data_IF_019648757858
#
_entry.id   IF_019648757858
#
_cell.length_a   1.000
_cell.length_b   1.000
_cell.length_c   1.000
_cell.angle_alpha   90.00
_cell.angle_beta   90.00
_cell.angle_gamma   90.00
#
_symmetry.space_group_name_H-M   'P 1'
#
loop_
_entity.id
_entity.type
_entity.pdbx_description
1 polymer ?
#
# COMPACT_ATOMS: atom_id res chain seq x y z
N UNK A 1 -11.16 12.17 -17.76
CA UNK A 1 -11.08 10.55 -17.55
C UNK A 1 -12.32 10.15 -16.89
N UNK A 2 -13.12 9.43 -18.10
CA UNK A 2 -14.13 8.84 -17.00
C UNK A 2 -13.86 7.72 -15.76
N UNK A 3 -14.16 8.22 -14.61
CA UNK A 3 -13.54 7.61 -13.68
C UNK A 3 -14.18 5.96 -13.51
N UNK A 4 -13.80 4.93 -13.55
CA UNK A 4 -14.26 3.92 -13.15
C UNK A 4 -14.30 3.47 -11.34
N UNK A 5 -15.02 3.59 -10.57
CA UNK A 5 -15.46 4.08 -9.38
C UNK A 5 -15.01 1.69 -8.85
N UNK A 6 -15.99 1.49 -9.47
CA UNK A 6 -16.16 0.17 -9.44
C UNK A 6 -14.74 -0.92 -9.67
N UNK A 7 -13.74 -0.31 -10.11
CA UNK A 7 -12.49 -0.98 -10.38
C UNK A 7 -11.66 -0.72 -9.03
N UNK A 8 -12.32 0.03 -8.49
CA UNK A 8 -10.86 0.62 -6.96
C UNK A 8 -11.49 -0.43 -6.04
N UNK A 9 -9.61 -1.19 -5.72
CA UNK A 9 -9.36 -2.62 -4.92
C UNK A 9 -9.99 -2.42 -3.58
N UNK A 10 -10.41 -2.77 -2.86
CA UNK A 10 -10.21 -3.17 -1.11
C UNK A 10 -9.14 -2.70 -0.84
N UNK A 11 -9.35 -1.74 0.14
CA UNK A 11 -7.91 -1.59 1.16
C UNK A 11 -8.35 -1.95 2.42
N UNK A 12 -7.21 -2.59 2.63
CA UNK A 12 -6.33 -3.39 3.74
C UNK A 12 -6.64 -2.52 4.93
N UNK A 13 -7.09 -3.25 6.12
CA UNK A 13 -6.88 -2.75 7.36
C UNK A 13 -5.25 -2.53 7.74
N UNK A 14 -4.95 -1.66 8.99
CA UNK A 14 -3.36 -1.87 9.26
C UNK A 14 -3.28 -3.29 9.53
N UNK A 15 -3.63 -3.75 10.51
CA UNK A 15 -3.38 -5.46 10.94
C UNK A 15 -3.29 -6.11 9.87
N UNK A 16 -4.44 -6.11 8.68
CA UNK A 16 -4.18 -6.87 7.42
C UNK A 16 -2.71 -6.70 6.70
N UNK A 17 -2.49 -5.54 6.86
CA UNK A 17 -1.45 -4.57 5.91
C UNK A 17 -0.11 -5.54 6.41
N UNK A 18 -0.05 -5.07 7.44
CA UNK A 18 1.22 -5.66 8.77
C UNK A 18 1.26 -7.51 8.66
N UNK A 19 0.48 -8.09 8.56
CA UNK A 19 -0.09 -9.80 8.50
C UNK A 19 0.28 -9.95 7.06
N UNK A 20 0.22 -9.53 6.01
CA UNK A 20 0.62 -9.53 4.76
C UNK A 20 2.07 -9.47 4.40
N UNK A 21 2.63 -8.56 4.86
CA UNK A 21 3.77 -7.86 5.04
C UNK A 21 4.52 -8.99 5.68
N UNK A 22 4.73 -9.10 6.86
CA UNK A 22 5.38 -10.01 7.58
C UNK A 22 5.01 -11.58 7.44
N UNK A 23 4.22 -12.12 6.79
CA UNK A 23 3.95 -13.12 6.15
C UNK A 23 4.80 -13.41 4.95
N UNK A 24 4.93 -12.21 4.02
CA UNK A 24 5.43 -13.27 2.92
C UNK A 24 6.78 -12.88 3.32
N UNK A 25 7.25 -11.79 3.97
CA UNK A 25 8.53 -11.60 4.64
C UNK A 25 9.52 -13.14 5.05
N UNK A 26 8.29 -13.72 5.89
CA UNK A 26 9.10 -14.76 6.57
C UNK A 26 8.93 -15.92 5.45
N UNK A 27 8.21 -16.03 4.41
CA UNK A 27 8.47 -16.72 3.04
C UNK A 27 9.07 -16.74 2.44
N UNK A 28 9.86 -15.13 2.46
CA UNK A 28 11.03 -14.99 1.59
C UNK A 28 12.67 -15.35 2.19
N UNK A 29 12.14 -15.10 3.48
CA UNK A 29 13.38 -15.54 4.49
C UNK A 29 13.88 -17.37 4.46
N UNK A 30 12.69 -18.13 4.15
CA UNK A 30 12.56 -19.01 4.23
C UNK A 30 13.50 -19.68 3.19
N UNK A 31 13.46 -18.84 1.72
CA UNK A 31 14.36 -18.97 1.10
C UNK A 31 16.08 -18.52 0.65
N UNK A 32 16.12 -17.99 1.92
CA UNK A 32 17.64 -17.39 2.01
C UNK A 32 18.27 -18.84 2.72
N UNK A 33 19.42 -19.15 1.48
CA UNK A 33 20.56 -20.31 1.85
C UNK A 33 21.87 -19.50 1.99
N UNK A 34 22.67 -20.26 2.71
CA UNK A 34 23.81 -19.88 3.17
C UNK A 34 24.44 -21.18 4.32
N UNK A 35 25.71 -21.87 3.80
CA UNK A 35 26.38 -22.51 4.42
C UNK A 35 26.57 -22.33 6.08
N UNK A 36 26.98 -20.86 6.28
CA UNK A 36 27.47 -20.50 7.80
C UNK A 36 26.06 -19.99 8.19
N UNK A 37 25.64 -20.45 9.54
CA UNK A 37 24.33 -20.25 9.98
C UNK A 37 24.69 -18.86 10.57
N UNK A 38 25.89 -18.10 11.20
CA UNK A 38 25.49 -16.56 11.37
C UNK A 38 25.33 -15.90 10.09
N UNK A 39 25.83 -15.94 9.13
CA UNK A 39 25.75 -15.39 8.11
C UNK A 39 24.43 -15.58 7.18
N UNK A 40 23.80 -16.76 7.67
CA UNK A 40 22.58 -16.89 7.08
C UNK A 40 21.11 -16.64 7.76
N UNK A 41 21.72 -16.24 9.32
CA UNK A 41 20.43 -16.04 10.09
C UNK A 41 20.16 -14.09 10.17
N UNK A 42 21.79 -13.72 9.96
CA UNK A 42 22.09 -12.13 9.52
C UNK A 42 21.31 -11.82 8.13
N UNK A 43 21.32 -12.67 6.95
CA UNK A 43 20.82 -12.18 5.38
C UNK A 43 19.96 -13.04 5.75
N UNK A 44 18.58 -13.56 6.20
CA UNK A 44 17.03 -13.85 6.57
C UNK A 44 16.55 -12.82 7.56
N UNK A 45 17.44 -12.15 8.36
CA UNK A 45 16.51 -11.02 8.95
C UNK A 45 16.63 -9.86 8.16
N UNK A 46 17.55 -9.67 7.40
CA UNK A 46 17.53 -8.84 6.37
C UNK A 46 16.79 -8.68 5.49
N UNK A 47 16.44 -10.12 4.84
CA UNK A 47 15.45 -10.20 3.79
C UNK A 47 14.22 -10.01 4.39
N UNK A 48 13.79 -10.08 5.58
CA UNK A 48 12.37 -10.46 6.26
C UNK A 48 12.11 -8.57 6.24
N UNK A 49 13.05 -7.69 6.65
CA UNK A 49 12.97 -6.34 7.08
C UNK A 49 12.76 -5.76 5.32
N UNK A 50 13.86 -6.00 4.72
CA UNK A 50 13.66 -5.05 3.65
C UNK A 50 12.02 -5.88 2.31
N UNK A 51 11.81 -7.23 2.65
CA UNK A 51 10.56 -7.79 2.24
C UNK A 51 9.21 -7.08 2.87
N UNK A 52 9.03 -7.36 3.73
CA UNK A 52 8.40 -5.97 4.89
C UNK A 52 7.92 -4.55 4.11
N UNK A 53 9.04 -3.92 4.02
CA UNK A 53 9.07 -2.94 3.64
C UNK A 53 8.51 -2.59 2.67
N UNK A 54 9.48 -3.42 1.65
CA UNK A 54 9.50 -3.46 0.04
C UNK A 54 7.47 -3.46 -0.30
N UNK A 55 6.71 -4.45 0.25
CA UNK A 55 4.89 -4.69 0.57
C UNK A 55 4.21 -3.50 0.89
N UNK A 56 4.58 -2.65 1.67
CA UNK A 56 4.02 -1.80 2.74
C UNK A 56 3.93 -0.56 1.78
N UNK A 57 5.07 -0.35 1.23
CA UNK A 57 5.72 0.74 0.27
C UNK A 57 4.54 0.48 -0.91
N UNK A 58 4.74 -0.39 -1.84
CA UNK A 58 4.02 -1.11 -2.73
C UNK A 58 2.69 -0.79 -2.26
N UNK A 59 2.17 -1.69 -1.40
CA UNK A 59 0.69 -1.14 -1.51
C UNK A 59 0.14 0.06 -1.33
N UNK A 60 0.78 0.80 -0.47
CA UNK A 60 0.28 2.03 -0.71
C UNK A 60 0.23 3.04 -1.46
N UNK A 61 1.62 3.30 -2.00
CA UNK A 61 1.81 3.89 -3.02
C UNK A 61 1.22 3.60 -4.48
N UNK A 62 0.55 2.44 -4.60
CA UNK A 62 -0.29 1.64 -5.69
C UNK A 62 -1.56 1.82 -5.52
N UNK A 63 -2.21 2.06 -3.89
CA UNK A 63 -3.53 2.58 -3.00
C UNK A 63 -3.69 4.11 -3.92
N UNK A 64 -2.37 5.43 -3.19
CA UNK A 64 -2.51 6.22 -4.09
C UNK A 64 -3.07 6.44 -5.75
N UNK A 65 -1.85 5.87 -6.51
CA UNK A 65 -1.89 5.53 -7.56
C UNK A 65 -3.27 5.19 -8.32
N UNK A 66 -4.02 4.37 -7.68
CA UNK A 66 -5.16 3.90 -8.13
C UNK A 66 -6.32 4.56 -7.94
N UNK A 67 -6.34 5.88 -6.79
CA UNK A 67 -7.71 6.86 -7.02
C UNK A 67 -7.47 7.39 -7.41
N UNK A 68 -8.38 8.25 -8.21
CA UNK A 68 -8.53 9.08 -8.91
C UNK A 68 -8.48 10.52 -8.68
N UNK A 69 -7.31 11.57 -9.31
CA UNK A 69 -7.23 13.03 -8.89
C UNK A 69 -8.29 13.71 -8.95
N UNK A 70 -8.56 14.71 -8.05
CA UNK A 70 -10.16 15.91 -7.99
C UNK A 70 -9.61 16.79 -8.81
N UNK A 71 -8.20 16.90 -9.30
CA UNK A 71 -8.02 18.33 -9.77
C UNK A 71 -8.17 18.07 -11.62
N UNK A 72 -8.25 16.63 -11.77
CA UNK A 72 -8.47 16.54 -13.50
C UNK A 72 -10.05 16.02 -13.58
N UNK A 73 -10.99 15.76 -12.98
CA UNK A 73 -12.62 15.48 -12.17
C UNK A 73 -13.58 16.47 -12.49
N UNK A 74 -14.36 16.12 -13.53
CA UNK A 74 -15.07 17.09 -13.92
C UNK A 74 -15.71 17.38 -12.68
N UNK A 75 -16.68 18.65 -12.39
CA UNK A 75 -16.91 19.84 -11.19
C UNK A 75 -18.37 19.22 -10.80
N UNK A 76 -19.01 18.13 -11.58
CA UNK A 76 -20.33 17.53 -11.20
C UNK A 76 -19.64 15.80 -10.12
N UNK A 77 -18.81 16.10 -10.77
CA UNK A 77 -18.17 14.38 -9.91
C UNK A 77 -17.57 14.81 -8.66
N UNK A 78 -16.51 15.93 -9.14
CA UNK A 78 -15.98 16.49 -7.61
C UNK A 78 -17.17 17.19 -6.16
N UNK A 79 -18.27 17.37 -7.19
CA UNK A 79 -19.13 18.23 -5.96
C UNK A 79 -19.91 16.92 -5.47
N UNK A 80 -20.13 15.85 -6.11
CA UNK A 80 -20.61 14.62 -5.87
C UNK A 80 -19.95 13.93 -4.29
N UNK A 81 -18.32 13.72 -4.60
CA UNK A 81 -17.58 13.37 -4.04
C UNK A 81 -17.66 14.42 -2.66
N UNK A 82 -17.71 15.70 -2.75
CA UNK A 82 -17.57 16.32 -1.80
C UNK A 82 -19.17 16.20 -0.66
N UNK A 83 -19.90 15.60 -1.70
CA UNK A 83 -21.52 16.11 -0.59
C UNK A 83 -21.32 14.11 -0.10
N UNK A 84 -20.74 12.93 -0.31
CA UNK A 84 -20.72 12.16 -0.08
C UNK A 84 -19.45 11.75 1.22
N UNK A 85 -18.56 12.08 1.01
CA UNK A 85 -17.44 11.37 1.50
C UNK A 85 -16.10 12.70 2.07
N UNK A 86 -16.34 14.23 1.55
CA UNK A 86 -15.46 15.30 1.55
C UNK A 86 -14.63 15.26 0.33
N UNK A 87 -13.84 16.78 0.09
CA UNK A 87 -12.72 16.54 -0.57
C UNK A 87 -11.38 16.72 -0.17
N UNK A 88 -11.85 17.62 1.20
CA UNK A 88 -10.62 17.41 2.24
C UNK A 88 -10.29 16.37 2.80
N UNK A 89 -11.10 15.82 3.01
CA UNK A 89 -10.66 14.70 3.85
C UNK A 89 -10.03 13.69 2.98
N UNK A 90 -10.76 12.92 1.80
CA UNK A 90 -10.17 12.67 0.63
C UNK A 90 -8.60 12.66 0.19
N UNK A 91 -8.39 14.55 0.56
CA UNK A 91 -6.94 14.75 0.11
C UNK A 91 -6.02 13.99 0.77
N UNK A 92 -6.37 14.97 2.15
CA UNK A 92 -6.04 14.41 3.43
C UNK A 92 -5.66 12.86 3.57
N UNK A 93 -6.42 12.09 3.73
CA UNK A 93 -6.03 10.80 3.80
C UNK A 93 -5.11 10.03 2.42
N UNK A 94 -5.51 10.69 1.11
CA UNK A 94 -4.52 9.99 0.42
C UNK A 94 -2.67 10.88 0.94
N UNK A 95 -2.94 11.72 0.90
CA UNK A 95 -1.70 12.24 1.68
C UNK A 95 -0.59 11.47 2.30
N UNK A 96 -1.76 11.34 3.49
CA UNK A 96 -1.14 10.37 4.52
C UNK A 96 -0.38 9.08 3.74
N UNK A 97 -1.32 8.75 3.04
CA UNK A 97 -0.49 6.98 2.93
C UNK A 97 0.87 6.95 1.89
N UNK A 98 0.87 8.26 1.67
CA UNK A 98 2.34 9.20 0.32
C UNK A 98 3.08 9.12 1.47
N UNK A 99 3.00 9.59 2.62
CA UNK A 99 3.89 10.68 3.56
C UNK A 99 5.05 9.35 4.11
#
# INVERSE_FOLDING_TARGET
MKVTWRQLPTVLFEDEVLDKAFSRARKAADRVDDHNRVFRTRKQMTRMVQTAADIIHTMLTETVQTWPSLDQSPQFDVAMIEACVGTDDYRHHLSMLQW
#
